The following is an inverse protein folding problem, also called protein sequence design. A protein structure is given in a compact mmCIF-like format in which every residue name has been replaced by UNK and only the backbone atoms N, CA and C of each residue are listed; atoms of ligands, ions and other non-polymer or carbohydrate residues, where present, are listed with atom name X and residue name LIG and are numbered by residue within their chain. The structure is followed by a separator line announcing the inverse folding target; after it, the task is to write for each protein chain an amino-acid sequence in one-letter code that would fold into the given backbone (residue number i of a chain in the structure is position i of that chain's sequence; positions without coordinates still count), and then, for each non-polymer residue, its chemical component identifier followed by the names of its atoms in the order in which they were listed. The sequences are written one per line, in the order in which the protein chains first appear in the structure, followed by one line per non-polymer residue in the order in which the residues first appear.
data_IF_223528066559
#
_entry.id   IF_223528066559
#
_cell.length_a   1.000
_cell.length_b   1.000
_cell.length_c   1.000
_cell.angle_alpha   90.00
_cell.angle_beta   90.00
_cell.angle_gamma   90.00
#
_symmetry.space_group_name_H-M   'P 1'
#
loop_
_entity.id
_entity.type
_entity.pdbx_description
1 polymer ?
#
# COMPACT_ATOMS: atom_id res chain seq x y z
N UNK A 1 -22.87 -0.09 4.12
CA UNK A 1 -22.64 -0.89 4.04
C UNK A 1 -23.61 -1.74 4.05
N UNK A 2 -23.75 -2.41 5.05
CA UNK A 2 -24.85 -2.87 5.92
C UNK A 2 -26.92 -2.41 5.67
N UNK A 3 -26.88 -1.04 5.61
CA UNK A 3 -28.08 -0.30 5.04
C UNK A 3 -28.14 -0.85 3.77
N UNK A 4 -27.20 -0.47 2.85
CA UNK A 4 -27.33 -1.17 1.12
C UNK A 4 -27.66 -2.48 0.92
N UNK A 5 -26.87 -3.42 1.30
CA UNK A 5 -27.14 -4.85 1.39
C UNK A 5 -27.95 -4.99 1.81
N UNK A 6 -29.24 -5.17 3.05
CA UNK A 6 -30.26 -4.97 3.68
C UNK A 6 -31.78 -4.90 3.20
N UNK A 7 -31.30 -3.47 2.12
CA UNK A 7 -32.16 -2.87 1.14
C UNK A 7 -32.08 -3.08 -0.13
N UNK A 8 -31.34 -4.33 -0.35
CA UNK A 8 -31.30 -4.69 -1.51
C UNK A 8 -31.10 -3.42 -3.08
N UNK A 9 -30.04 -2.20 -2.48
CA UNK A 9 -29.61 -1.23 -2.57
C UNK A 9 -28.28 -1.41 -3.70
N UNK A 10 -27.73 -2.48 -3.83
CA UNK A 10 -26.37 -2.44 -4.08
C UNK A 10 -26.28 -3.42 -5.51
N UNK A 11 -25.32 -2.62 -6.64
CA UNK A 11 -25.79 -3.18 -8.10
C UNK A 11 -24.72 -4.79 -8.41
N UNK A 12 -25.89 -5.71 -8.09
CA UNK A 12 -25.41 -7.58 -8.03
C UNK A 12 -24.52 -7.89 -9.30
N UNK A 13 -24.90 -6.86 -10.42
CA UNK A 13 -24.33 -7.44 -11.88
C UNK A 13 -22.35 -6.83 -11.23
N UNK A 14 -22.18 -5.51 -11.37
CA UNK A 14 -20.99 -5.24 -10.64
C UNK A 14 -20.16 -5.89 -9.90
N UNK A 15 -20.81 -6.43 -8.91
CA UNK A 15 -20.35 -7.31 -8.07
C UNK A 15 -20.21 -8.65 -7.91
N UNK A 16 -20.82 -8.92 -8.57
CA UNK A 16 -20.71 -10.75 -9.95
C UNK A 16 -19.43 -10.90 -10.20
N UNK A 17 -18.95 -9.36 -10.98
CA UNK A 17 -18.19 -9.60 -12.64
C UNK A 17 -16.82 -8.63 -11.44
N UNK A 18 -16.66 -7.69 -10.66
CA UNK A 18 -15.67 -6.86 -10.40
C UNK A 18 -15.14 -7.35 -9.09
N UNK A 19 -15.60 -8.52 -8.35
CA UNK A 19 -15.28 -8.22 -7.06
C UNK A 19 -15.07 -9.93 -6.40
N UNK A 20 -14.41 -9.87 -5.09
CA UNK A 20 -13.84 -11.04 -4.82
C UNK A 20 -15.24 -11.72 -3.91
N UNK A 21 -16.58 -10.96 -3.72
CA UNK A 21 -17.76 -11.81 -3.59
C UNK A 21 -18.45 -12.61 -3.35
N UNK A 22 -18.47 -12.73 -4.62
CA UNK A 22 -19.13 -14.74 -5.13
C UNK A 22 -17.59 -15.88 -4.53
N UNK A 23 -16.56 -15.34 -4.82
CA UNK A 23 -15.46 -16.44 -3.94
C UNK A 23 -16.10 -17.24 -3.36
N UNK A 24 -15.49 -18.41 -3.38
CA UNK A 24 -16.11 -19.47 -2.41
C UNK A 24 -15.05 -19.88 -1.58
N UNK A 25 -15.74 -19.72 -0.10
CA UNK A 25 -14.80 -19.82 1.11
C UNK A 25 -15.37 -21.01 1.95
N UNK A 26 -14.32 -21.86 2.50
CA UNK A 26 -14.57 -23.28 2.94
C UNK A 26 -14.71 -22.83 4.10
N UNK A 27 -16.00 -23.78 4.49
CA UNK A 27 -16.35 -23.56 5.93
C UNK A 27 -15.29 -24.14 6.85
N UNK A 28 -15.07 -25.42 6.97
CA UNK A 28 -14.22 -25.96 7.65
C UNK A 28 -12.85 -25.07 7.99
N UNK A 29 -11.98 -24.15 7.12
CA UNK A 29 -11.33 -24.15 7.20
C UNK A 29 -11.05 -22.32 7.25
N UNK A 30 -12.24 -21.40 7.01
CA UNK A 30 -11.84 -20.30 6.08
C UNK A 30 -11.35 -19.68 5.38
N UNK A 31 -10.28 -20.50 4.29
CA UNK A 31 -9.76 -20.00 3.45
C UNK A 31 -10.54 -20.25 2.01
N UNK A 32 -10.64 -19.32 0.84
CA UNK A 32 -10.52 -19.51 -0.33
C UNK A 32 -10.79 -21.31 -0.67
N UNK A 33 -11.78 -21.44 -1.53
CA UNK A 33 -11.53 -23.15 -2.19
C UNK A 33 -10.36 -22.53 -3.45
N UNK A 34 -9.68 -23.56 -3.22
CA UNK A 34 -8.53 -23.41 -4.25
C UNK A 34 -8.86 -24.47 -5.72
N UNK A 35 -8.10 -24.62 -6.80
CA UNK A 35 -7.99 -25.62 -7.29
C UNK A 35 -6.70 -26.48 -7.03
N UNK A 36 -6.20 -26.36 -6.48
CA UNK A 36 -5.41 -27.28 -5.34
C UNK A 36 -6.34 -28.31 -4.79
N UNK A 37 -7.85 -27.51 -4.23
CA UNK A 37 -8.52 -28.53 -3.25
C UNK A 37 -9.22 -28.95 -4.48
N UNK A 38 -9.35 -28.85 -5.12
CA UNK A 38 -10.43 -29.63 -6.69
C UNK A 38 -9.41 -30.88 -7.31
N UNK A 39 -9.06 -30.34 -7.67
CA UNK A 39 -8.16 -31.53 -8.46
C UNK A 39 -6.69 -31.24 -8.00
N UNK A 40 -5.84 -32.84 -8.40
CA UNK A 40 -4.52 -33.27 -8.08
C UNK A 40 -3.83 -32.10 -8.93
N UNK A 41 -2.87 -31.64 -8.42
CA UNK A 41 -1.78 -30.54 -8.99
C UNK A 41 -2.38 -29.58 -9.45
N UNK A 42 -3.75 -28.85 -8.94
CA UNK A 42 -4.30 -27.72 -9.38
C UNK A 42 -3.52 -26.64 -8.78
N UNK A 43 -3.85 -25.27 -9.23
CA UNK A 43 -3.25 -24.31 -8.82
C UNK A 43 -4.07 -23.63 -7.78
N UNK A 44 -2.93 -23.29 -6.65
CA UNK A 44 -3.03 -22.36 -5.50
C UNK A 44 -3.62 -21.59 -5.75
N UNK A 45 -3.54 -20.46 -6.64
CA UNK A 45 -3.86 -19.11 -7.59
C UNK A 45 -4.94 -19.10 -8.29
N UNK A 46 -5.78 -20.34 -8.01
CA UNK A 46 -6.93 -19.87 -9.05
C UNK A 46 -8.56 -20.68 -8.37
N UNK A 47 -9.16 -20.12 -8.10
CA UNK A 47 -10.17 -19.60 -7.27
C UNK A 47 -11.78 -20.39 -7.80
N UNK A 48 -12.88 -20.21 -7.28
CA UNK A 48 -14.19 -21.23 -7.33
C UNK A 48 -15.62 -19.95 -6.97
N UNK A 49 -16.16 -20.02 -8.36
CA UNK A 49 -17.79 -19.21 -8.06
C UNK A 49 -18.67 -20.55 -7.61
N UNK A 50 -19.43 -20.18 -7.14
CA UNK A 50 -20.76 -21.74 -7.54
C UNK A 50 -21.65 -20.76 -8.24
N UNK A 51 -21.78 -21.42 -10.02
CA UNK A 51 -22.82 -21.00 -10.69
C UNK A 51 -23.74 -21.66 -10.28
N UNK A 52 -25.06 -20.91 -10.49
CA UNK A 52 -26.18 -21.01 -10.11
C UNK A 52 -27.21 -21.83 -11.23
N UNK A 53 -26.12 -21.29 -12.70
CA UNK A 53 -26.91 -22.31 -14.29
C UNK A 53 -26.42 -23.47 -14.22
N UNK A 54 -25.32 -24.08 -13.86
CA UNK A 54 -25.07 -25.19 -13.69
C UNK A 54 -25.47 -26.02 -12.61
N UNK A 55 -25.38 -25.59 -11.27
CA UNK A 55 -25.44 -25.88 -9.75
C UNK A 55 -24.08 -26.11 -9.37
N UNK A 56 -23.25 -26.01 -9.34
CA UNK A 56 -21.72 -26.78 -9.62
C UNK A 56 -20.42 -25.24 -8.96
N UNK A 57 -19.65 -25.84 -8.73
CA UNK A 57 -18.33 -24.90 -8.50
C UNK A 57 -17.71 -24.35 -10.10
N UNK A 58 -17.43 -23.65 -10.18
CA UNK A 58 -16.70 -23.18 -11.37
C UNK A 58 -15.33 -22.24 -11.53
N UNK A 59 -14.39 -21.95 -12.31
CA UNK A 59 -13.12 -21.45 -12.04
C UNK A 59 -13.08 -20.02 -12.03
N UNK A 60 -12.87 -19.36 -11.24
CA UNK A 60 -13.51 -17.89 -11.11
C UNK A 60 -12.31 -17.30 -12.15
N UNK A 61 -12.72 -16.43 -13.05
CA UNK A 61 -11.74 -15.85 -14.35
C UNK A 61 -11.17 -14.80 -13.42
N UNK A 62 -9.84 -14.45 -13.94
CA UNK A 62 -8.95 -13.21 -13.45
C UNK A 62 -8.62 -13.23 -12.23
N UNK A 63 -8.34 -14.53 -11.87
CA UNK A 63 -7.38 -15.29 -10.42
C UNK A 63 -5.93 -15.01 -11.17
N UNK A 64 -4.97 -14.73 -10.35
CA UNK A 64 -3.90 -14.83 -10.51
C UNK A 64 -2.95 -15.98 -11.37
N UNK A 65 -3.63 -17.39 -10.93
CA UNK A 65 -3.32 -18.43 -11.68
C UNK A 65 -3.86 -18.63 -12.83
N UNK A 66 -4.04 -17.55 -13.70
CA UNK A 66 -4.39 -17.67 -14.99
C UNK A 66 -3.79 -16.41 -16.04
N UNK A 67 -3.09 -15.30 -15.26
CA UNK A 67 -1.85 -14.68 -15.34
C UNK A 67 -1.01 -14.97 -16.73
N UNK A 68 -1.33 -14.65 -17.63
CA UNK A 68 -0.26 -14.40 -18.93
C UNK A 68 -1.18 -15.73 -20.09
N UNK A 69 -2.45 -16.10 -19.59
CA UNK A 69 -2.48 -17.13 -19.66
C UNK A 69 -4.24 -16.61 -20.96
N UNK A 70 -4.68 -17.55 -21.93
CA UNK A 70 -5.94 -16.64 -23.02
C UNK A 70 -7.05 -16.28 -22.06
N UNK A 71 -7.10 -16.96 -20.98
CA UNK A 71 -7.93 -17.12 -19.71
C UNK A 71 -8.18 -15.91 -19.09
N UNK A 72 -6.81 -15.14 -19.22
CA UNK A 72 -6.95 -13.60 -18.28
C UNK A 72 -8.00 -12.65 -18.67
N UNK A 73 -8.84 -12.61 -17.98
CA UNK A 73 -10.12 -12.47 -18.18
C UNK A 73 -10.97 -12.08 -16.88
N UNK A 74 -11.82 -10.52 -16.72
CA UNK A 74 -13.29 -10.71 -16.11
C UNK A 74 -13.89 -10.71 -16.46
N UNK A 75 -14.18 -11.02 -17.77
CA UNK A 75 -16.26 -11.31 -18.66
C UNK A 75 -16.13 -12.71 -17.63
N UNK A 76 -17.59 -12.73 -17.49
CA UNK A 76 -17.95 -13.60 -16.43
C UNK A 76 -18.70 -14.80 -18.11
N UNK A 77 -18.83 -13.79 -19.09
CA UNK A 77 -19.54 -15.00 -20.56
C UNK A 77 -20.88 -15.39 -19.16
N UNK A 78 -21.15 -16.93 -19.66
CA UNK A 78 -22.36 -17.06 -19.11
C UNK A 78 -22.62 -17.80 -17.86
N UNK A 79 -21.70 -17.25 -17.19
CA UNK A 79 -21.08 -17.99 -15.54
C UNK A 79 -22.51 -17.06 -14.61
N UNK A 80 -22.95 -17.07 -13.76
CA UNK A 80 -23.76 -16.93 -12.97
C UNK A 80 -23.35 -16.98 -11.60
N UNK A 81 -22.48 -16.50 -11.16
CA UNK A 81 -21.88 -16.71 -9.51
C UNK A 81 -22.88 -16.01 -9.02
N UNK A 82 -22.97 -17.23 -7.37
CA UNK A 82 -24.13 -17.25 -6.71
C UNK A 82 -23.33 -15.89 -5.50
N UNK A 83 -24.33 -14.96 -5.20
CA UNK A 83 -23.65 -14.23 -3.83
C UNK A 83 -24.25 -14.79 -2.59
N UNK A 84 -24.98 -15.48 -2.39
CA UNK A 84 -25.45 -16.20 -1.03
C UNK A 84 -25.85 -17.47 -1.54
N UNK A 85 -25.70 -18.31 -0.08
CA UNK A 85 -25.84 -19.59 -0.03
C UNK A 85 -24.73 -20.61 0.87
N UNK A 86 -25.54 -21.52 1.36
CA UNK A 86 -23.93 -22.61 1.34
C UNK A 86 -24.22 -23.86 0.54
N UNK A 87 -22.89 -24.35 0.06
CA UNK A 87 -23.12 -25.19 -1.00
C UNK A 87 -22.34 -26.01 -0.85
N UNK A 88 -22.38 -27.21 -1.42
CA UNK A 88 -21.73 -28.57 -1.10
C UNK A 88 -20.97 -28.75 -2.57
N UNK A 89 -19.38 -29.01 -2.30
CA UNK A 89 -18.15 -29.16 -3.11
C UNK A 89 -17.73 -30.31 -2.61
N UNK A 90 -17.14 -31.17 -3.90
CA UNK A 90 -16.01 -32.05 -3.91
C UNK A 90 -15.15 -31.95 -4.10
N UNK A 91 -13.90 -32.15 -3.02
CA UNK A 91 -12.68 -32.19 -3.11
C UNK A 91 -12.16 -33.23 -3.61
N UNK A 92 -10.73 -33.19 -3.59
CA UNK A 92 -9.85 -34.65 -3.62
C UNK A 92 -9.76 -35.36 -2.08
N UNK A 93 -10.34 -34.49 -0.62
CA UNK A 93 -10.16 -34.55 0.19
C UNK A 93 -11.61 -34.98 0.74
N UNK A 94 -12.50 -35.23 -0.30
CA UNK A 94 -14.04 -35.64 0.14
C UNK A 94 -15.01 -34.67 -0.17
N UNK A 95 -16.25 -34.74 0.19
CA UNK A 95 -17.08 -33.74 0.40
C UNK A 95 -17.02 -32.55 1.89
N UNK A 96 -17.11 -31.18 1.01
CA UNK A 96 -17.19 -30.14 2.02
C UNK A 96 -18.17 -29.15 1.81
N UNK A 97 -18.33 -28.20 3.27
CA UNK A 97 -19.57 -27.06 2.63
C UNK A 97 -18.64 -25.77 2.49
N UNK A 98 -19.32 -24.73 1.23
CA UNK A 98 -18.56 -23.97 1.01
C UNK A 98 -19.49 -22.34 0.91
N UNK A 99 -19.01 -21.51 1.36
CA UNK A 99 -19.63 -20.17 1.24
C UNK A 99 -19.41 -18.82 0.18
N UNK A 100 -20.22 -18.20 -0.31
CA UNK A 100 -19.38 -17.15 -0.72
C UNK A 100 -19.27 -16.06 0.22
N UNK A 101 -18.17 -14.78 -0.42
CA UNK A 101 -17.09 -13.97 0.53
C UNK A 101 -18.79 -13.09 1.17
N UNK A 102 -19.87 -12.98 0.14
CA UNK A 102 -20.58 -11.84 0.51
C UNK A 102 -21.60 -12.56 1.76
N UNK A 103 -21.48 -13.88 1.84
CA UNK A 103 -22.59 -13.78 2.91
C UNK A 103 -22.16 -14.17 4.01
N UNK A 104 -20.48 -14.15 4.05
CA UNK A 104 -20.31 -13.72 5.21
C UNK A 104 -19.75 -12.25 5.31
N UNK A 105 -19.57 -11.89 4.42
CA UNK A 105 -19.78 -9.73 4.54
C UNK A 105 -21.06 -9.78 5.26
N UNK A 106 -22.30 -10.35 4.79
CA UNK A 106 -23.17 -10.34 5.20
C UNK A 106 -23.81 -10.28 6.51
N UNK A 107 -23.34 -11.65 7.21
CA UNK A 107 -23.35 -11.89 8.23
C UNK A 107 -22.14 -10.86 9.48
N UNK A 108 -21.00 -10.62 9.12
CA UNK A 108 -19.67 -9.61 9.42
C UNK A 108 -21.03 -7.99 10.09
N UNK A 109 -21.43 -7.39 8.57
CA UNK A 109 -21.91 -6.42 8.73
C UNK A 109 -23.26 -6.33 9.73
N UNK A 110 -23.91 -7.39 9.95
CA UNK A 110 -25.11 -7.30 10.82
C UNK A 110 -25.12 -6.91 11.79
N UNK A 111 -24.01 -6.86 12.64
CA UNK A 111 -23.28 -5.99 13.72
C UNK A 111 -24.06 -4.91 13.74
N UNK A 112 -23.46 -4.06 12.65
CA UNK A 112 -23.87 -2.72 12.68
C UNK A 112 -25.23 -2.13 12.22
N UNK A 113 -25.57 -2.23 12.80
CA UNK A 113 -27.02 -1.78 12.79
C UNK A 113 -27.25 -0.22 13.24
N UNK A 114 -28.49 0.80 12.75
CA UNK A 114 -28.41 1.94 13.57
C UNK A 114 -28.18 2.78 14.56
N UNK A 115 -28.30 1.58 15.71
CA UNK A 115 -28.34 2.33 16.78
C UNK A 115 -26.68 1.41 17.10
N UNK A 116 -26.40 0.33 16.78
CA UNK A 116 -25.18 0.40 16.98
C UNK A 116 -23.97 0.86 16.84
N UNK A 117 -24.13 1.44 15.50
CA UNK A 117 -23.32 2.68 14.60
C UNK A 117 -23.47 4.02 15.39
N UNK A 118 -24.66 4.58 15.95
CA UNK A 118 -24.47 5.78 16.39
C UNK A 118 -24.20 5.71 17.93
N UNK A 119 -24.19 4.82 18.73
CA UNK A 119 -23.20 4.21 19.99
C UNK A 119 -22.11 4.26 19.84
N UNK A 120 -21.15 4.02 18.89
CA UNK A 120 -19.77 4.64 18.74
C UNK A 120 -19.58 5.40 17.94
N UNK A 121 -20.30 5.99 16.82
CA UNK A 121 -19.68 7.21 16.21
C UNK A 121 -20.57 8.65 17.04
N UNK A 122 -21.62 8.51 17.45
CA UNK A 122 -22.08 9.42 17.79
C UNK A 122 -23.17 10.58 16.81
N UNK A 123 -23.10 9.38 15.98
CA UNK A 123 -24.31 10.07 14.44
C UNK A 123 -25.46 9.32 14.74
N UNK A 124 -26.83 10.75 14.50
CA UNK A 124 -27.75 9.88 14.57
C UNK A 124 -27.79 8.55 13.36
N UNK A 125 -28.44 7.55 14.04
CA UNK A 125 -28.97 6.37 13.02
C UNK A 125 -29.48 6.37 11.51
N UNK A 126 -30.71 7.82 12.05
CA UNK A 126 -31.42 7.78 10.74
C UNK A 126 -30.48 8.51 9.47
N UNK A 127 -29.68 9.48 10.04
CA UNK A 127 -29.01 10.19 9.16
C UNK A 127 -27.89 9.35 8.72
N UNK A 128 -27.29 7.81 9.18
CA UNK A 128 -26.41 7.54 8.88
C UNK A 128 -27.30 6.43 7.37
N UNK A 129 -28.48 5.92 7.70
CA UNK A 129 -29.48 5.51 6.96
C UNK A 129 -29.33 6.31 5.38
N UNK A 130 -29.69 7.41 6.10
CA UNK A 130 -30.20 8.41 4.65
C UNK A 130 -29.12 8.32 3.64
N UNK A 131 -27.70 8.76 4.47
CA UNK A 131 -26.43 9.23 3.42
C UNK A 131 -25.92 8.00 2.71
N UNK A 132 -26.41 6.16 3.77
CA UNK A 132 -25.98 5.41 3.13
C UNK A 132 -27.19 5.07 1.56
N UNK A 133 -28.15 5.70 1.57
CA UNK A 133 -29.43 5.57 0.68
C UNK A 133 -29.13 6.24 -0.21
N UNK A 134 -29.00 7.94 -0.02
CA UNK A 134 -28.52 9.08 -1.02
C UNK A 134 -27.16 8.30 -2.02
N UNK A 135 -26.18 7.74 -1.31
CA UNK A 135 -24.88 6.94 -2.08
C UNK A 135 -25.38 6.74 -2.46
N UNK A 136 -26.47 5.40 -2.56
CA UNK A 136 -26.78 3.91 -2.76
C UNK A 136 -27.34 4.45 -4.41
N UNK A 137 -28.10 5.29 -4.33
CA UNK A 137 -29.14 5.71 -5.15
C UNK A 137 -28.53 6.91 -6.95
N UNK A 138 -27.44 7.42 -5.41
CA UNK A 138 -26.76 8.52 -7.19
C UNK A 138 -25.59 7.79 -7.49
N UNK A 139 -26.22 8.37 -8.97
CA UNK A 139 -25.14 7.81 -9.66
C UNK A 139 -24.80 8.76 -11.21
N UNK A 140 -23.50 9.26 -11.03
CA UNK A 140 -22.21 8.50 -9.90
C UNK A 140 -22.33 9.33 -8.91
N UNK A 141 -21.69 8.56 -7.88
CA UNK A 141 -21.37 8.83 -6.63
C UNK A 141 -20.09 8.32 -6.19
N UNK A 142 -19.02 9.36 -5.08
CA UNK A 142 -17.85 9.58 -5.18
C UNK A 142 -17.68 9.54 -3.76
N UNK A 143 -16.17 9.15 -3.38
CA UNK A 143 -15.50 9.48 -1.95
C UNK A 143 -14.05 10.01 -2.45
N UNK A 144 -13.85 10.91 -1.75
CA UNK A 144 -12.94 11.74 -1.33
C UNK A 144 -12.57 11.89 -0.15
N UNK A 145 -11.10 10.26 0.02
CA UNK A 145 -10.33 10.27 1.12
C UNK A 145 -9.54 11.51 0.86
N UNK A 146 -8.81 11.67 2.78
CA UNK A 146 -7.67 12.73 2.96
C UNK A 146 -6.76 11.85 3.67
N UNK A 147 -5.75 12.64 4.49
CA UNK A 147 -4.58 12.53 5.23
C UNK A 147 -5.76 12.08 6.67
N UNK A 148 -6.80 12.79 7.25
CA UNK A 148 -7.78 13.17 7.97
C UNK A 148 -8.14 11.57 7.91
N UNK A 149 -8.50 10.56 7.08
CA UNK A 149 -8.53 9.29 7.09
C UNK A 149 -7.58 8.17 7.44
N UNK A 150 -6.30 8.62 6.36
CA UNK A 150 -5.14 8.07 6.34
C UNK A 150 -4.42 7.63 7.22
N UNK A 151 -4.27 8.71 8.23
CA UNK A 151 -3.50 8.80 9.18
C UNK A 151 -3.73 7.88 10.33
N UNK A 152 -4.17 6.85 10.79
CA UNK A 152 -4.79 6.17 11.46
C UNK A 152 -4.23 4.73 11.40
N UNK A 153 -4.53 3.97 12.38
CA UNK A 153 -3.67 2.56 12.64
C UNK A 153 -4.64 1.88 11.98
N UNK A 154 -5.91 1.97 12.15
CA UNK A 154 -6.56 1.12 11.19
C UNK A 154 -7.14 2.10 9.56
N UNK A 155 -6.31 2.59 9.43
CA UNK A 155 -6.67 3.15 7.64
C UNK A 155 -7.04 2.13 6.88
N UNK A 156 -6.49 0.92 6.45
CA UNK A 156 -5.90 -0.19 5.98
C UNK A 156 -7.98 -0.53 5.90
N UNK A 157 -8.22 -0.47 6.79
CA UNK A 157 -9.78 -0.96 6.91
C UNK A 157 -10.64 0.01 6.65
N UNK A 158 -10.30 0.91 7.22
CA UNK A 158 -11.34 2.23 6.46
C UNK A 158 -11.22 2.70 4.81
N UNK A 159 -10.19 2.68 4.75
CA UNK A 159 -10.29 2.61 3.23
C UNK A 159 -10.92 1.56 2.19
N UNK A 160 -10.49 -0.01 2.85
CA UNK A 160 -11.57 -1.09 2.59
C UNK A 160 -12.48 -0.90 2.65
N UNK A 161 -13.28 -0.18 3.90
CA UNK A 161 -14.61 0.54 3.94
C UNK A 161 -15.27 1.26 2.80
N UNK A 162 -14.57 2.22 2.17
CA UNK A 162 -14.91 3.03 1.49
C UNK A 162 -14.85 2.53 -0.05
N UNK A 163 -13.70 1.81 -0.24
CA UNK A 163 -13.85 0.85 -1.33
C UNK A 163 -14.89 -0.02 -1.84
N UNK A 164 -15.23 -0.90 -0.63
CA UNK A 164 -16.83 -1.39 -0.61
C UNK A 164 -17.77 -0.61 -0.94
N UNK A 165 -18.00 0.38 -0.23
CA UNK A 165 -18.93 1.42 -0.41
C UNK A 165 -19.29 1.86 -1.91
N UNK A 166 -17.90 1.88 -2.84
CA UNK A 166 -18.15 2.55 -4.02
C UNK A 166 -18.52 1.42 -5.09
N UNK A 167 -17.55 -0.33 -4.22
CA UNK A 167 -18.08 -1.15 -5.23
C UNK A 167 -19.37 -2.34 -4.96
N UNK A 168 -20.04 -2.09 -3.92
CA UNK A 168 -21.21 -2.35 -3.62
C UNK A 168 -22.52 -1.44 -4.85
N UNK A 169 -21.82 -0.27 -4.93
CA UNK A 169 -22.62 0.64 -5.65
C UNK A 169 -22.50 0.68 -7.16
N UNK A 170 -21.49 0.07 -7.48
CA UNK A 170 -21.06 0.09 -9.07
C UNK A 170 -20.44 1.58 -9.61
N UNK A 171 -20.02 2.17 -8.53
CA UNK A 171 -19.31 3.68 -8.87
C UNK A 171 -17.85 3.39 -9.08
N UNK A 172 -17.00 2.48 -8.73
CA UNK A 172 -15.99 1.95 -9.58
C UNK A 172 -15.56 2.52 -10.78
N UNK A 173 -14.67 3.14 -11.29
CA UNK A 173 -14.20 3.09 -13.10
C UNK A 173 -15.12 4.06 -13.58
N UNK A 174 -15.82 4.27 -13.46
CA UNK A 174 -16.88 5.18 -13.80
C UNK A 174 -16.49 6.91 -13.71
N UNK A 175 -16.82 8.00 -14.83
CA UNK A 175 -15.98 9.63 -14.40
C UNK A 175 -17.23 10.29 -13.58
N UNK A 176 -16.61 10.74 -12.46
CA UNK A 176 -17.37 11.09 -11.32
C UNK A 176 -17.61 10.05 -10.46
N UNK A 177 -17.20 8.92 -10.76
CA UNK A 177 -17.25 8.02 -9.31
C UNK A 177 -15.97 7.63 -8.70
N UNK A 178 -16.40 6.39 -8.19
CA UNK A 178 -14.87 5.95 -7.32
C UNK A 178 -14.58 5.72 -5.62
N UNK A 179 -13.50 5.84 -5.20
CA UNK A 179 -12.95 6.13 -3.99
C UNK A 179 -11.62 6.58 -4.35
N UNK A 180 -11.59 8.26 -4.39
CA UNK A 180 -10.44 9.13 -4.30
C UNK A 180 -9.68 9.16 -3.35
N UNK A 181 -8.36 8.36 -2.87
CA UNK A 181 -7.57 9.12 -1.62
C UNK A 181 -6.61 10.56 -2.29
N UNK A 182 -6.46 11.85 -1.89
CA UNK A 182 -5.57 12.41 -1.95
C UNK A 182 -4.90 13.03 -0.77
N UNK A 183 -3.50 13.19 -0.62
CA UNK A 183 -2.47 13.28 0.44
C UNK A 183 -1.52 14.15 -0.19
N UNK A 184 0.08 13.36 -0.53
CA UNK A 184 1.31 14.37 -0.94
C UNK A 184 0.95 13.86 -2.29
N UNK A 185 2.57 14.79 -3.02
CA UNK A 185 2.76 14.94 -3.91
C UNK A 185 3.58 13.21 -4.62
N UNK A 186 2.79 12.24 -4.87
CA UNK A 186 3.40 10.27 -4.46
C UNK A 186 3.45 10.16 -5.83
N UNK A 187 2.41 10.56 -6.96
CA UNK A 187 2.47 9.81 -7.85
C UNK A 187 3.48 10.70 -9.06
N UNK A 188 4.22 9.63 -9.80
CA UNK A 188 5.16 9.93 -10.70
C UNK A 188 4.88 9.58 -12.15
N UNK A 189 4.43 10.36 -13.20
CA UNK A 189 3.73 10.01 -13.94
C UNK A 189 4.79 9.55 -15.50
N UNK A 190 5.98 10.09 -15.32
CA UNK A 190 7.35 9.84 -16.04
C UNK A 190 7.84 8.36 -14.92
N UNK A 191 7.10 7.58 -14.29
CA UNK A 191 7.78 6.63 -13.80
C UNK A 191 8.69 6.07 -14.52
N UNK A 192 8.81 5.43 -15.75
CA UNK A 192 9.66 4.52 -16.25
C UNK A 192 11.12 5.53 -16.25
N UNK A 193 10.88 6.16 -17.31
CA UNK A 193 12.12 7.63 -17.08
C UNK A 193 12.62 7.48 -16.21
N UNK A 194 11.74 7.81 -15.35
CA UNK A 194 12.80 7.90 -13.67
C UNK A 194 13.46 7.05 -12.87
N UNK A 195 12.96 5.87 -13.42
CA UNK A 195 13.48 4.48 -12.66
C UNK A 195 14.92 4.05 -13.40
N UNK A 196 14.91 4.58 -15.09
CA UNK A 196 16.01 4.30 -15.77
C UNK A 196 17.20 4.96 -15.71
N UNK A 197 16.80 6.51 -15.04
CA UNK A 197 17.71 7.46 -14.56
C UNK A 197 18.52 6.74 -12.65
N UNK A 198 17.60 6.73 -11.80
CA UNK A 198 17.20 6.57 -10.68
C UNK A 198 18.45 4.37 -10.32
N UNK A 199 17.91 4.18 -11.13
CA UNK A 199 18.32 2.46 -11.12
C UNK A 199 18.51 1.87 -12.36
N UNK A 200 19.74 2.57 -13.24
CA UNK A 200 20.08 1.86 -14.58
C UNK A 200 20.83 0.50 -14.64
N UNK A 201 20.79 -0.12 -13.52
CA UNK A 201 21.15 -1.51 -13.29
C UNK A 201 19.81 -2.45 -13.26
N UNK A 202 18.77 -1.77 -12.82
CA UNK A 202 17.53 -2.21 -13.09
C UNK A 202 17.24 -2.53 -11.37
N UNK A 203 15.78 -1.86 -10.98
CA UNK A 203 14.84 -1.90 -9.76
C UNK A 203 14.96 -2.74 -8.68
N UNK A 204 15.19 -3.99 -9.59
CA UNK A 204 15.39 -5.58 -8.56
C UNK A 204 16.70 -5.58 -7.97
N UNK A 205 17.74 -4.42 -8.41
CA UNK A 205 19.02 -5.15 -8.00
C UNK A 205 19.59 -3.89 -7.20
N UNK A 206 18.44 -2.80 -7.19
CA UNK A 206 18.79 -1.45 -5.58
C UNK A 206 18.13 -2.07 -4.84
N UNK A 207 18.56 -1.66 -3.03
CA UNK A 207 18.16 -2.44 -1.78
C UNK A 207 17.06 -0.91 -1.49
N UNK A 208 15.97 -1.13 -1.22
CA UNK A 208 14.86 -0.03 -0.75
C UNK A 208 14.63 -1.12 1.02
N UNK A 209 14.57 0.33 1.31
CA UNK A 209 14.13 0.02 3.10
C UNK A 209 12.72 0.84 3.19
N UNK A 210 12.12 0.32 3.63
CA UNK A 210 10.60 0.62 4.17
C UNK A 210 10.74 1.68 5.44
N UNK A 211 10.76 2.97 5.42
CA UNK A 211 11.35 3.78 6.20
C UNK A 211 10.96 3.46 7.72
N UNK A 212 9.30 3.37 7.48
CA UNK A 212 8.26 2.89 9.10
C UNK A 212 9.36 1.82 9.70
N UNK A 213 9.71 0.94 9.16
CA UNK A 213 10.16 -0.22 9.65
C UNK A 213 11.34 -0.17 9.96
N UNK A 214 12.29 0.93 9.48
CA UNK A 214 14.05 1.28 9.71
C UNK A 214 13.74 2.24 11.11
N UNK A 215 12.60 3.26 10.91
CA UNK A 215 12.76 3.92 11.97
C UNK A 215 12.22 3.57 13.35
N UNK A 216 11.41 3.12 13.34
CA UNK A 216 10.97 1.77 14.13
C UNK A 216 11.99 0.80 15.03
N UNK A 217 12.44 0.27 14.62
CA UNK A 217 13.62 -0.45 14.75
C UNK A 217 14.82 0.49 15.48
N UNK A 218 15.70 1.13 14.62
CA UNK A 218 16.78 1.69 15.09
C UNK A 218 16.47 2.94 16.20
N UNK A 219 15.59 3.43 15.99
CA UNK A 219 15.02 4.58 16.99
C UNK A 219 14.00 3.61 18.57
N UNK A 220 14.11 2.09 18.38
CA UNK A 220 13.67 1.41 19.38
C UNK A 220 12.28 1.80 20.19
N UNK A 221 11.25 2.23 18.95
CA UNK A 221 10.48 3.19 19.36
C UNK A 221 9.54 1.95 20.11
N UNK A 222 8.72 2.41 21.11
CA UNK A 222 7.76 1.12 21.96
C UNK A 222 6.79 1.06 21.17
N UNK A 223 5.87 0.15 20.81
CA UNK A 223 4.75 0.07 20.78
C UNK A 223 3.90 0.57 21.47
N UNK A 224 2.45 0.58 21.36
CA UNK A 224 1.52 1.09 22.02
C UNK A 224 0.35 0.25 21.47
N UNK A 225 0.28 -0.50 20.67
CA UNK A 225 -0.68 -1.21 20.01
C UNK A 225 -1.07 -2.84 20.05
N UNK A 226 0.68 -2.95 20.92
CA UNK A 226 0.78 -4.47 21.34
C UNK A 226 -0.34 -5.64 21.77
N UNK A 227 -1.17 -4.15 22.67
CA UNK A 227 -2.89 -5.30 23.63
C UNK A 227 -3.88 -5.41 22.28
N UNK A 228 -3.52 -5.20 20.86
CA UNK A 228 -4.40 -5.41 19.67
C UNK A 228 -4.19 -6.52 18.86
N UNK A 229 -3.49 -6.95 19.58
CA UNK A 229 -2.85 -8.35 18.67
C UNK A 229 -2.10 -9.51 19.42
N UNK A 230 -2.50 -11.19 19.25
CA UNK A 230 -2.26 -12.13 20.02
C UNK A 230 -0.48 -12.19 19.78
N UNK A 231 -0.22 -11.49 19.50
CA UNK A 231 1.54 -11.45 20.22
C UNK A 231 2.28 -10.05 19.87
N UNK A 232 2.84 -9.77 20.50
CA UNK A 232 4.02 -8.51 20.36
C UNK A 232 4.05 -8.25 18.93
N UNK A 233 4.26 -6.97 18.23
CA UNK A 233 4.22 -6.39 16.68
C UNK A 233 5.55 -6.69 16.61
N UNK A 234 6.44 -6.67 17.63
CA UNK A 234 7.91 -7.06 17.24
C UNK A 234 8.27 -8.87 17.05
N UNK A 235 7.59 -9.52 16.69
CA UNK A 235 7.18 -10.82 16.75
C UNK A 235 6.99 -10.73 15.32
N UNK A 236 5.79 -10.82 14.67
CA UNK A 236 5.55 -9.86 13.33
C UNK A 236 6.79 -9.18 12.21
N UNK A 237 6.81 -8.49 13.55
CA UNK A 237 8.20 -8.32 12.31
C UNK A 237 9.78 -9.26 12.19
N UNK A 238 9.99 -9.58 13.50
CA UNK A 238 10.58 -10.63 13.12
C UNK A 238 10.41 -11.71 12.39
N UNK A 239 9.63 -12.03 12.50
CA UNK A 239 8.88 -13.24 11.37
C UNK A 239 9.04 -12.50 9.48
N UNK A 240 8.73 -11.18 9.47
CA UNK A 240 8.31 -11.08 8.15
C UNK A 240 9.65 -10.34 7.70
N UNK A 241 10.84 -10.13 8.68
CA UNK A 241 12.17 -9.77 8.24
C UNK A 241 12.83 -11.37 7.65
N UNK A 242 12.67 -12.14 8.97
CA UNK A 242 13.43 -13.76 8.63
C UNK A 242 12.98 -14.20 7.21
N UNK A 243 11.59 -13.93 7.17
CA UNK A 243 10.99 -14.85 6.10
C UNK A 243 11.20 -14.10 4.69
N UNK A 244 11.96 -12.81 4.86
CA UNK A 244 12.22 -12.44 3.42
C UNK A 244 11.22 -11.53 3.05
N UNK A 245 9.98 -11.09 3.65
CA UNK A 245 8.66 -10.65 3.41
C UNK A 245 8.41 -8.87 3.51
N UNK A 246 9.75 -8.42 4.18
CA UNK A 246 10.33 -7.24 4.29
C UNK A 246 11.48 -6.77 4.50
N UNK A 247 12.53 -6.14 4.04
CA UNK A 247 13.69 -6.21 4.38
C UNK A 247 13.73 -4.89 5.57
N UNK A 248 14.91 -5.51 5.87
CA UNK A 248 15.51 -4.42 7.02
C UNK A 248 16.56 -4.19 6.88
N UNK A 249 17.38 -3.18 6.75
CA UNK A 249 18.87 -2.62 6.35
C UNK A 249 19.32 -1.90 7.62
N UNK A 250 20.50 -1.75 7.87
CA UNK A 250 21.72 -3.06 7.41
C UNK A 250 21.55 -4.54 7.80
N UNK A 251 21.39 -5.61 7.03
CA UNK A 251 21.25 -7.01 7.54
C UNK A 251 22.09 -7.16 8.61
N UNK A 252 21.00 -8.32 9.29
CA UNK A 252 21.83 -8.31 10.75
C UNK A 252 21.21 -7.00 11.81
N UNK A 253 20.47 -6.44 11.53
CA UNK A 253 20.10 -5.41 12.35
C UNK A 253 19.02 -6.39 13.67
N UNK A 254 18.69 -7.27 13.44
CA UNK A 254 17.51 -7.59 14.54
C UNK A 254 18.32 -8.68 15.02
N UNK A 255 18.92 -9.56 14.50
CA UNK A 255 20.78 -10.79 15.26
C UNK A 255 21.66 -10.09 16.29
N UNK A 256 22.28 -9.47 15.20
CA UNK A 256 23.54 -8.82 15.47
C UNK A 256 23.49 -7.40 16.21
N UNK A 257 22.25 -6.49 16.22
CA UNK A 257 22.41 -5.13 16.14
C UNK A 257 23.08 -4.11 15.76
N UNK A 258 23.36 -4.73 14.39
CA UNK A 258 23.84 -3.48 13.41
C UNK A 258 23.24 -2.88 13.29
N UNK A 259 23.77 -1.39 13.21
CA UNK A 259 23.07 -0.08 12.84
C UNK A 259 23.28 0.68 11.81
N UNK A 260 22.43 1.56 11.31
CA UNK A 260 23.40 2.33 9.97
C UNK A 260 23.90 3.34 10.64
N UNK A 261 25.18 3.61 9.50
CA UNK A 261 26.29 4.59 10.12
C UNK A 261 26.10 5.72 9.20
N UNK A 262 25.34 6.37 8.05
CA UNK A 262 25.74 7.00 7.42
C UNK A 262 24.33 7.80 6.60
N UNK A 263 23.76 8.34 6.91
CA UNK A 263 22.21 9.49 6.36
C UNK A 263 22.35 10.60 5.70
N UNK A 264 22.43 10.10 4.40
CA UNK A 264 21.95 11.38 3.78
C UNK A 264 20.72 11.74 3.82
N UNK A 265 20.31 12.94 3.72
CA UNK A 265 18.81 13.62 3.63
C UNK A 265 18.83 15.32 2.73
N UNK A 266 18.05 14.81 1.46
CA UNK A 266 17.42 15.85 0.52
C UNK A 266 16.31 15.44 0.27
N UNK A 267 15.78 17.12 -0.30
CA UNK A 267 14.61 17.08 -0.69
C UNK A 267 13.43 16.99 0.45
N UNK A 268 13.61 16.78 1.49
CA UNK A 268 12.62 16.67 2.70
C UNK A 268 13.49 16.95 4.07
N UNK A 269 12.24 17.43 4.88
CA UNK A 269 13.21 17.73 5.94
C UNK A 269 12.62 16.12 7.45
N UNK A 270 13.29 15.19 7.19
CA UNK A 270 13.06 14.03 7.78
C UNK A 270 12.88 14.35 8.93
N UNK A 271 13.63 14.65 9.66
CA UNK A 271 13.85 14.49 11.44
C UNK A 271 13.02 15.33 11.68
N UNK A 272 12.45 16.32 11.11
CA UNK A 272 11.02 17.14 11.68
C UNK A 272 10.01 16.83 11.38
N UNK A 273 9.79 15.80 10.30
CA UNK A 273 8.81 15.31 10.26
C UNK A 273 8.24 13.40 10.43
N UNK A 274 9.49 13.19 11.24
CA UNK A 274 9.96 11.61 11.55
C UNK A 274 8.56 11.59 12.74
N UNK A 275 8.03 10.25 12.58
CA UNK A 275 6.86 9.93 14.09
C UNK A 275 8.18 9.59 15.28
N UNK A 276 7.92 9.65 16.35
CA UNK A 276 8.68 9.38 17.28
C UNK A 276 10.41 10.13 17.30
N UNK A 277 9.92 11.37 17.17
CA UNK A 277 11.13 12.44 17.12
C UNK A 277 11.75 12.40 18.18
N UNK A 278 11.61 12.38 19.45
CA UNK A 278 12.36 11.88 20.48
C UNK A 278 13.37 10.85 20.87
N UNK A 279 12.43 9.64 20.25
CA UNK A 279 13.25 8.03 20.01
C UNK A 279 14.27 8.35 19.12
N UNK A 280 14.02 8.84 17.87
CA UNK A 280 14.63 9.30 17.13
C UNK A 280 16.48 10.07 17.52
N UNK A 281 16.08 11.07 18.14
CA UNK A 281 17.04 11.58 19.03
C UNK A 281 18.14 11.00 19.63
N UNK A 282 17.37 10.32 20.51
CA UNK A 282 18.28 9.04 21.80
C UNK A 282 18.52 8.30 21.23
N UNK A 283 17.88 7.39 20.12
CA UNK A 283 18.30 6.41 20.34
C UNK A 283 19.03 5.85 18.27
N UNK A 284 18.55 6.69 17.15
CA UNK A 284 19.11 6.70 16.03
C UNK A 284 20.16 7.53 15.88
N UNK A 285 20.41 8.73 16.25
CA UNK A 285 20.99 10.02 15.53
C UNK A 285 22.07 9.57 16.20
N UNK A 286 22.37 8.96 17.36
CA UNK A 286 23.66 9.06 17.62
C UNK A 286 24.75 7.85 17.41
N UNK A 287 24.21 7.26 16.73
CA UNK A 287 24.69 6.10 16.01
C UNK A 287 25.16 5.99 15.04
N UNK A 288 24.56 7.19 13.84
CA UNK A 288 25.21 7.52 13.17
C UNK A 288 26.72 8.51 13.10
N UNK A 289 27.41 7.74 11.76
CA UNK A 289 28.83 8.05 12.21
C UNK A 289 28.70 9.86 11.65
N UNK A 290 28.05 9.87 10.40
CA UNK A 290 27.85 10.86 9.82
C UNK A 290 26.37 11.30 8.85
N UNK A 291 26.22 12.37 8.91
CA UNK A 291 24.94 13.05 8.57
C UNK A 291 25.17 13.76 8.05
N UNK A 292 24.29 13.78 6.32
CA UNK A 292 24.79 15.23 5.48
C UNK A 292 23.08 15.68 5.35
N UNK A 293 22.66 16.98 5.02
CA UNK A 293 21.52 17.23 4.81
C UNK A 293 21.75 18.18 3.47
N UNK A 294 21.33 17.95 2.50
CA UNK A 294 21.23 18.95 1.17
C UNK A 294 19.58 19.46 1.01
N UNK A 295 19.90 20.70 1.45
CA UNK A 295 19.12 21.65 0.93
C UNK A 295 19.50 23.29 0.60
N UNK A 296 18.34 23.65 0.34
CA UNK A 296 18.52 25.37 0.07
C UNK A 296 18.31 26.39 1.27
N UNK A 297 17.68 25.56 2.32
CA UNK A 297 17.67 26.32 3.58
C UNK A 297 18.21 25.61 4.22
N UNK A 298 18.29 26.31 5.29
CA UNK A 298 18.77 25.67 6.91
C UNK A 298 17.51 25.15 7.33
N UNK A 299 17.17 23.74 7.25
CA UNK A 299 15.98 23.15 7.75
C UNK A 299 16.38 22.40 9.28
N UNK A 300 15.29 21.81 10.25
CA UNK A 300 15.41 21.14 11.59
C UNK A 300 16.60 19.89 11.23
N UNK A 301 16.30 19.04 9.85
CA UNK A 301 17.49 18.21 10.03
C UNK A 301 18.75 18.38 9.75
N UNK A 302 19.12 19.33 8.80
CA UNK A 302 20.10 20.43 8.98
C UNK A 302 20.70 20.86 10.01
N UNK A 303 20.03 21.26 10.96
CA UNK A 303 20.30 21.70 12.40
C UNK A 303 20.91 20.51 13.33
N UNK A 304 20.34 19.48 13.19
CA UNK A 304 21.34 18.21 13.70
C UNK A 304 21.99 17.70 12.50
N UNK A 305 22.27 18.11 11.28
CA UNK A 305 23.25 17.03 10.71
C UNK A 305 25.03 17.66 11.10
N UNK A 306 25.55 16.84 10.71
CA UNK A 306 27.07 17.76 10.93
C UNK A 306 27.74 17.91 9.74
N UNK A 307 27.23 18.00 8.20
CA UNK A 307 27.33 18.56 7.58
C UNK A 307 25.98 18.81 6.35
N UNK A 308 25.91 20.54 6.26
CA UNK A 308 24.90 21.10 4.93
C UNK A 308 25.18 21.43 4.05
N UNK A 309 25.03 20.72 3.02
CA UNK A 309 25.30 21.42 1.41
C UNK A 309 24.51 22.24 0.57
N UNK A 310 24.44 23.16 0.36
CA UNK A 310 23.82 23.91 -0.10
C UNK A 310 23.49 23.88 -1.45
N UNK A 311 21.94 23.40 -1.70
CA UNK A 311 21.34 23.45 -2.91
C UNK A 311 21.29 24.12 -3.39
N UNK A 312 20.61 24.40 -4.90
CA UNK A 312 20.33 25.66 -5.62
C UNK A 312 18.28 25.33 -5.75
N UNK A 313 17.86 26.38 -5.53
CA UNK A 313 16.37 26.47 -5.16
C UNK A 313 15.51 25.89 -6.89
N UNK A 314 14.22 26.05 -6.86
CA UNK A 314 13.69 25.28 -7.74
C UNK A 314 13.39 26.67 -8.75
N UNK A 315 14.00 27.96 -8.61
CA UNK A 315 14.49 28.72 -9.71
C UNK A 315 15.60 28.63 -10.16
N UNK A 316 16.84 27.86 -9.77
CA UNK A 316 17.92 28.20 -10.01
C UNK A 316 18.24 26.22 -10.88
N UNK A 317 17.32 25.53 -11.31
CA UNK A 317 17.55 24.33 -11.34
C UNK A 317 16.44 23.90 -12.74
N UNK A 318 16.98 23.29 -13.83
CA UNK A 318 16.20 22.35 -14.78
C UNK A 318 15.44 20.88 -13.61
N UNK A 319 14.35 21.03 -13.73
CA UNK A 319 13.62 19.64 -12.46
C UNK A 319 12.24 19.57 -13.81
N UNK A 320 11.79 18.48 -13.20
CA UNK A 320 10.83 17.47 -13.52
C UNK A 320 9.93 17.83 -12.35
N UNK A 321 8.55 18.66 -11.77
CA UNK A 321 7.28 18.21 -11.45
C UNK A 321 6.39 17.91 -11.63
N UNK A 322 5.21 16.85 -11.63
CA UNK A 322 4.08 16.22 -11.65
C UNK A 322 3.40 15.97 -10.28
N UNK A 323 2.16 16.11 -10.55
CA UNK A 323 0.98 15.65 -9.45
C UNK A 323 0.03 15.04 -10.36
N UNK A 324 -1.07 14.31 -8.94
CA UNK A 324 -2.23 13.81 -9.07
C UNK A 324 -3.33 14.08 -9.61
N UNK A 325 -3.45 15.47 -8.87
CA UNK A 325 -4.13 16.74 -8.90
C UNK A 325 -4.81 16.61 -10.30
N UNK A 326 -4.07 16.66 -11.37
CA UNK A 326 -3.73 17.33 -13.02
C UNK A 326 -3.05 16.34 -13.69
N UNK A 327 -3.22 16.34 -15.00
CA UNK A 327 -2.43 15.33 -16.17
C UNK A 327 -1.60 16.15 -16.71
N UNK A 328 -1.02 16.98 -15.97
CA UNK A 328 0.00 18.07 -16.76
C UNK A 328 1.52 17.47 -16.21
N UNK A 329 2.64 17.90 -16.90
CA UNK A 329 3.98 17.74 -16.53
C UNK A 329 4.20 19.37 -16.37
N UNK A 330 4.96 19.55 -15.29
CA UNK A 330 5.29 21.32 -15.04
C UNK A 330 6.65 21.16 -14.62
N UNK A 331 7.77 21.53 -15.54
CA UNK A 331 8.80 21.90 -15.73
C UNK A 331 9.44 23.07 -14.71
N UNK A 332 10.42 22.51 -13.79
CA UNK A 332 11.23 23.66 -13.13
C UNK A 332 12.53 24.29 -14.54
N UNK A 333 12.36 25.90 -14.37
CA UNK A 333 12.94 26.58 -15.36
C UNK A 333 13.90 27.58 -14.37
N UNK A 334 15.21 27.46 -14.31
CA UNK A 334 15.86 28.64 -14.14
C UNK A 334 15.67 30.09 -14.63
N UNK A 335 15.38 30.67 -13.44
CA UNK A 335 14.95 32.16 -13.88
C UNK A 335 16.92 32.95 -14.10
N UNK A 336 17.46 32.07 -12.97
CA UNK A 336 19.04 32.92 -12.48
C UNK A 336 19.66 31.52 -12.33
N UNK A 337 21.06 31.59 -12.43
CA UNK A 337 22.17 30.57 -12.21
C UNK A 337 22.23 30.64 -10.09
N UNK A 338 22.75 28.98 -9.76
CA UNK A 338 22.70 28.76 -9.08
C UNK A 338 23.24 30.10 -8.24
N UNK A 339 23.00 30.16 -6.93
CA UNK A 339 23.47 31.45 -5.99
C UNK A 339 24.84 31.17 -5.37
N UNK A 340 25.90 32.16 -4.58
CA UNK A 340 27.09 31.22 -4.04
C UNK A 340 27.91 30.64 -4.89
N UNK A 341 27.83 29.51 -3.43
CA UNK A 341 28.50 28.49 -3.97
C UNK A 341 27.34 27.29 -3.69
N UNK A 342 26.13 27.41 -4.20
CA UNK A 342 25.43 25.99 -4.21
C UNK A 342 25.36 25.78 -6.00
N UNK A 343 24.37 24.31 -5.81
CA UNK A 343 24.47 23.64 -6.86
C UNK A 343 23.27 22.67 -7.40
N UNK A 344 22.51 22.53 -8.03
CA UNK A 344 21.67 21.33 -8.70
C UNK A 344 21.81 20.46 -7.59
N UNK A 345 21.03 19.72 -7.04
CA UNK A 345 21.02 18.54 -6.31
C UNK A 345 21.66 17.30 -7.03
N UNK A 346 21.69 17.25 -8.73
CA UNK A 346 22.53 16.66 -9.63
C UNK A 346 23.80 16.70 -9.55
N UNK A 347 24.29 18.56 -9.64
CA UNK A 347 25.51 18.36 -9.45
C UNK A 347 26.49 18.30 -8.26
N UNK A 348 25.52 18.44 -6.88
CA UNK A 348 26.02 17.69 -5.91
C UNK A 348 26.48 16.20 -6.04
N UNK A 349 25.79 15.53 -6.48
CA UNK A 349 25.94 13.89 -6.08
C UNK A 349 27.21 13.62 -7.54
N UNK A 350 27.41 14.67 -8.30
CA UNK A 350 28.40 14.33 -9.59
C UNK A 350 29.54 14.68 -9.06
N UNK A 351 29.40 16.06 -8.41
CA UNK A 351 30.97 16.58 -7.54
C UNK A 351 30.97 15.00 -6.37
N UNK A 352 30.07 15.09 -5.38
CA UNK A 352 30.28 14.13 -4.46
C UNK A 352 31.43 12.33 -5.15
N UNK A 353 30.81 11.88 -6.41
CA UNK A 353 31.15 10.69 -7.02
C UNK A 353 32.45 11.03 -7.37
N UNK A 354 32.85 12.32 -8.05
CA UNK A 354 34.28 12.72 -8.58
C UNK A 354 35.26 12.70 -7.39
N UNK A 355 34.63 13.33 -6.48
CA UNK A 355 35.61 13.29 -4.86
C UNK A 355 36.00 11.95 -4.52
N UNK A 356 34.74 11.02 -4.45
CA UNK A 356 34.89 9.54 -4.21
C UNK A 356 36.03 8.84 -4.64
N UNK A 357 36.27 8.92 -6.42
CA UNK A 357 37.09 8.92 -7.19
C UNK A 357 38.17 8.95 -6.95
N UNK A 358 38.53 10.23 -6.45
CA UNK A 358 39.85 10.87 -5.73
C UNK A 358 40.50 10.03 -4.75
N UNK A 359 39.89 9.68 -3.87
CA UNK A 359 40.33 9.23 -2.57
C UNK A 359 40.47 7.34 -2.75
N UNK A 360 40.53 7.26 -4.26
CA UNK A 360 40.75 5.54 -4.81
C UNK A 360 39.69 4.61 -4.17
N UNK A 361 39.09 5.12 -3.27
CA UNK A 361 38.00 4.24 -2.73
C UNK A 361 37.12 3.64 -3.92
N UNK A 362 37.66 1.87 -3.47
CA UNK A 362 36.80 0.98 -4.03
C UNK A 362 36.23 0.05 -2.82
N UNK A 363 35.41 -0.51 -3.21
CA UNK A 363 34.69 -1.77 -3.03
C UNK A 363 33.86 -2.43 -4.02
N UNK A 364 33.52 -3.62 -3.57
CA UNK A 364 32.82 -4.52 -4.32
C UNK A 364 31.60 -4.83 -3.34
N UNK A 365 30.29 -4.84 -4.26
CA UNK A 365 29.32 -4.92 -3.30
C UNK A 365 28.97 -6.71 -3.87
N UNK A 366 27.36 -6.74 -3.02
CA UNK A 366 26.87 -8.21 -3.78
C UNK A 366 25.43 -7.67 -3.59
N UNK A 367 25.02 -7.80 -5.31
CA UNK A 367 23.56 -7.08 -5.08
C UNK A 367 22.41 -7.98 -4.94
N UNK A 368 20.75 -7.72 -5.00
CA UNK A 368 20.12 -8.44 -3.82
C UNK A 368 20.08 -9.70 -5.31
N UNK A 369 20.22 -9.66 -6.54
CA UNK A 369 19.96 -10.55 -7.72
C UNK A 369 21.63 -11.80 -7.15
N UNK A 370 22.14 -11.61 -6.39
CA UNK A 370 23.96 -12.41 -6.00
C UNK A 370 25.07 -11.80 -7.12
N UNK A 371 24.41 -10.87 -7.72
CA UNK A 371 25.59 -9.95 -9.08
C UNK A 371 26.83 -9.37 -7.67
N UNK A 372 28.12 -9.35 -8.61
CA UNK A 372 28.95 -8.13 -7.60
C UNK A 372 28.97 -6.65 -8.55
#
# INVERSE_FOLDING_TARGET
ANFIISKGLYDEAYIKQYTDMPMLIRMDNKKFLRESDMILNGSPEKFYFWDQNTGRPVLAPGTQGFLGSQDWTLNLGTINPALAGVFTAQTISGQIHVTPVFSLLKQKIAAYDPVTVSGITGVEGCLVEQIAREFASTKPARIIGGAGANHYYHNDLTNRSHILLAALTGNVGIPGGGFDHYVGQEKIWCEEGTFDLASPLGRTKQRYQPTTLWTFIHSHITSDVDNLWPRPVIDYIRESVHNGWMPLYPEGTLDSGKSPKILFVWGANFLNQAKGFESLLANLWPKLDLIVDIDYRVNTTGLYADIILPAASMFEKWDLSTADLHSYINPFTPVIEPQMESKTDWQIWQALAMALQETKFSFTDTLLDGTK
#
